data_IF_154661630521
#
_entry.id   IF_154661630521
#
_cell.length_a   1.000
_cell.length_b   1.000
_cell.length_c   1.000
_cell.angle_alpha   90.00
_cell.angle_beta   90.00
_cell.angle_gamma   90.00
#
_symmetry.space_group_name_H-M   'P 1'
#
loop_
_entity.id
_entity.type
_entity.pdbx_description
1 polymer ?
#
# COMPACT_ATOMS: atom_id res chain seq x y z
N UNK A 1 -20.93 16.93 25.45
CA UNK A 1 -19.32 16.59 25.16
C UNK A 1 -19.34 15.40 24.25
N UNK A 2 -20.06 15.54 22.56
CA UNK A 2 -19.53 14.47 21.57
C UNK A 2 -18.59 13.88 21.83
N UNK A 3 -18.54 12.43 22.24
CA UNK A 3 -17.14 11.35 21.86
C UNK A 3 -16.80 11.55 20.48
N UNK A 4 -15.88 12.39 20.47
CA UNK A 4 -15.34 12.01 18.68
C UNK A 4 -15.71 10.68 18.36
N UNK A 5 -15.97 10.02 17.20
CA UNK A 5 -16.40 8.40 16.67
C UNK A 5 -14.63 8.72 16.19
N UNK A 6 -14.04 7.58 16.49
CA UNK A 6 -13.08 6.79 15.87
C UNK A 6 -13.16 6.69 14.43
N UNK A 7 -12.53 7.28 13.82
CA UNK A 7 -12.53 7.19 12.20
C UNK A 7 -13.16 5.70 11.65
N UNK A 8 -12.94 4.31 12.18
CA UNK A 8 -13.36 3.39 11.64
C UNK A 8 -15.31 2.78 12.23
N UNK A 9 -15.34 3.55 12.95
CA UNK A 9 -16.71 3.62 13.48
C UNK A 9 -17.46 4.54 12.88
N UNK A 10 -17.51 5.59 11.58
CA UNK A 10 -18.02 6.01 10.93
C UNK A 10 -18.68 5.57 9.97
N UNK A 11 -19.73 5.64 9.46
CA UNK A 11 -20.77 5.07 8.38
C UNK A 11 -19.57 5.49 6.97
N UNK A 12 -19.68 4.65 5.78
CA UNK A 12 -18.75 4.70 4.81
C UNK A 12 -19.21 6.11 3.96
N UNK A 13 -20.48 6.28 3.77
CA UNK A 13 -21.26 7.48 3.83
C UNK A 13 -20.43 8.92 4.26
N UNK A 14 -20.11 8.98 5.45
CA UNK A 14 -19.32 9.89 6.58
C UNK A 14 -17.81 10.26 6.03
N UNK A 15 -17.36 8.64 6.09
CA UNK A 15 -16.29 8.90 6.10
C UNK A 15 -15.53 8.76 4.38
N UNK A 16 -15.86 8.35 3.65
CA UNK A 16 -16.16 8.95 1.94
C UNK A 16 -17.06 9.43 1.09
N UNK A 17 -16.74 10.84 0.58
CA UNK A 17 -17.43 11.08 0.10
C UNK A 17 -17.42 11.00 -1.60
N UNK A 18 -16.12 10.57 -1.99
CA UNK A 18 -15.80 10.06 -3.86
C UNK A 18 -16.46 8.49 -3.83
N UNK A 19 -17.11 9.08 -5.15
CA UNK A 19 -18.25 7.72 -6.27
C UNK A 19 -17.13 6.64 -6.27
N UNK A 20 -17.89 6.05 -5.71
CA UNK A 20 -16.98 4.09 -6.03
C UNK A 20 -18.16 3.31 -6.93
N UNK A 21 -18.12 2.54 -7.30
CA UNK A 21 -18.44 1.11 -7.93
C UNK A 21 -19.55 0.46 -7.42
N UNK A 22 -21.16 0.15 -7.24
CA UNK A 22 -21.63 -0.65 -6.07
C UNK A 22 -20.71 -1.71 -5.87
N UNK A 23 -20.31 -2.57 -6.73
CA UNK A 23 -19.12 -3.54 -6.15
C UNK A 23 -18.58 -3.30 -5.04
N UNK A 24 -17.50 -2.32 -5.59
CA UNK A 24 -16.96 -1.43 -4.33
C UNK A 24 -17.14 -1.41 -2.93
N UNK A 25 -17.99 -0.42 -3.13
CA UNK A 25 -18.82 0.05 -1.98
C UNK A 25 -19.22 -1.62 -1.10
N UNK A 26 -19.58 -2.11 -1.66
CA UNK A 26 -19.83 -3.69 -1.26
C UNK A 26 -18.91 -4.05 -0.77
N UNK A 27 -18.07 -4.64 -1.06
CA UNK A 27 -16.79 -5.18 -1.03
C UNK A 27 -16.29 -4.37 0.36
N UNK A 28 -15.55 -2.80 0.31
CA UNK A 28 -15.37 -2.43 1.70
C UNK A 28 -16.58 -2.45 3.00
N UNK A 29 -17.82 -2.75 2.55
CA UNK A 29 -18.44 -2.50 3.71
C UNK A 29 -18.25 -4.45 4.58
N UNK A 30 -18.07 -5.14 3.41
CA UNK A 30 -17.74 -6.41 3.86
C UNK A 30 -16.54 -6.27 4.78
N UNK A 31 -15.46 -6.29 3.92
CA UNK A 31 -14.27 -6.30 4.38
C UNK A 31 -13.97 -5.49 5.92
N UNK A 32 -14.93 -4.15 5.96
CA UNK A 32 -14.92 -3.32 7.52
C UNK A 32 -15.91 -4.48 8.22
N UNK A 33 -16.26 -5.23 7.99
CA UNK A 33 -17.61 -6.06 8.67
C UNK A 33 -16.33 -7.38 9.50
N UNK A 34 -15.79 -7.59 8.53
CA UNK A 34 -14.98 -9.42 8.86
C UNK A 34 -13.70 -8.70 9.78
N UNK A 35 -12.67 -7.20 9.22
CA UNK A 35 -12.28 -6.56 9.76
C UNK A 35 -12.40 -6.14 10.93
N UNK A 36 -13.69 -5.84 11.78
CA UNK A 36 -14.35 -6.14 12.77
C UNK A 36 -14.46 -6.97 13.71
N UNK A 37 -14.72 -7.99 13.26
CA UNK A 37 -14.31 -9.49 13.78
C UNK A 37 -12.82 -9.95 14.52
N UNK A 38 -12.02 -9.50 13.17
CA UNK A 38 -10.69 -9.88 13.34
C UNK A 38 -9.52 -9.72 14.05
N UNK A 39 -9.90 -8.07 13.75
CA UNK A 39 -8.49 -6.96 14.05
C UNK A 39 -9.44 -6.15 15.26
N UNK A 40 -8.04 -5.40 16.15
CA UNK A 40 -8.10 -4.53 17.18
C UNK A 40 -7.19 -3.48 16.18
N UNK A 41 -8.12 -2.40 15.68
CA UNK A 41 -7.16 -1.69 14.97
C UNK A 41 -6.49 -0.09 15.82
N UNK A 42 -5.81 0.36 15.35
CA UNK A 42 -5.48 1.54 15.65
C UNK A 42 -4.53 2.17 14.35
N UNK A 43 -5.44 3.26 14.13
CA UNK A 43 -5.33 4.41 12.68
C UNK A 43 -4.39 5.30 13.44
N UNK A 44 -3.32 5.92 12.44
CA UNK A 44 -3.02 6.93 12.69
C UNK A 44 -2.60 8.01 11.27
N UNK A 45 -3.03 9.31 11.55
CA UNK A 45 -2.12 10.07 9.99
C UNK A 45 -3.04 10.27 9.19
N UNK A 46 -4.27 9.85 9.36
CA UNK A 46 -5.35 9.87 7.82
C UNK A 46 -5.46 10.99 6.86
N UNK A 47 -4.96 12.36 8.30
CA UNK A 47 -5.24 13.27 8.04
C UNK A 47 -3.88 14.23 6.61
N UNK A 48 -2.77 12.83 6.95
CA UNK A 48 -1.68 13.38 5.43
C UNK A 48 -2.23 12.63 3.91
N UNK A 49 -3.60 11.52 3.94
CA UNK A 49 -3.87 11.11 3.18
C UNK A 49 -4.65 12.32 2.30
N UNK A 50 -4.11 13.16 1.05
CA UNK A 50 -4.66 14.22 0.20
C UNK A 50 -5.75 13.28 -0.56
N UNK A 51 -7.05 14.45 -1.14
CA UNK A 51 -8.14 14.79 -2.00
C UNK A 51 -7.23 14.72 -3.19
N UNK A 52 -7.10 14.29 -4.65
CA UNK A 52 -6.91 14.45 -5.92
C UNK A 52 -6.08 13.25 -6.07
N UNK A 53 -5.14 13.20 -7.66
CA UNK A 53 -3.96 12.29 -7.46
C UNK A 53 -3.11 12.28 -6.24
N UNK A 54 -3.26 10.87 -5.45
CA UNK A 54 -2.35 9.87 -4.85
C UNK A 54 -1.40 9.01 -5.57
N UNK A 55 -0.58 8.83 -4.91
CA UNK A 55 0.03 7.47 -5.05
C UNK A 55 0.73 7.15 -3.56
N UNK A 56 -0.20 6.43 -3.26
CA UNK A 56 0.53 5.39 -1.72
C UNK A 56 1.29 4.34 -2.07
N UNK A 57 2.30 4.28 -0.96
CA UNK A 57 3.47 3.18 -1.05
C UNK A 57 3.10 2.63 0.44
N UNK A 58 3.19 1.27 0.63
CA UNK A 58 3.46 0.62 1.56
C UNK A 58 4.18 -0.68 2.01
N UNK A 59 4.50 -0.68 3.06
CA UNK A 59 5.26 -1.95 3.44
C UNK A 59 4.40 -3.37 2.94
N UNK A 60 5.07 -4.07 2.61
CA UNK A 60 4.66 -5.51 2.07
C UNK A 60 5.07 -6.74 4.07
N UNK A 61 4.08 -7.21 4.33
CA UNK A 61 4.63 -8.22 5.21
C UNK A 61 3.19 -9.15 5.53
N UNK A 62 2.07 -9.13 4.93
CA UNK A 62 1.02 -10.39 4.34
C UNK A 62 0.13 -10.07 3.46
N UNK A 63 -0.24 -10.98 3.05
CA UNK A 63 -1.44 -11.06 1.73
C UNK A 63 -2.41 -10.47 2.51
N UNK A 64 -2.55 -10.05 3.91
CA UNK A 64 -3.59 -9.25 4.64
C UNK A 64 -3.55 -7.69 4.41
N UNK A 65 -2.04 -7.29 3.83
CA UNK A 65 -2.14 -5.75 4.17
C UNK A 65 -3.05 -5.24 2.60
N UNK A 66 -3.30 -6.10 1.69
CA UNK A 66 -4.40 -5.41 0.76
C UNK A 66 -5.71 -4.75 1.73
N UNK A 67 -6.14 -5.58 2.29
CA UNK A 67 -7.67 -5.53 3.09
C UNK A 67 -7.48 -4.35 4.20
N UNK A 68 -6.65 -4.55 4.63
CA UNK A 68 -6.10 -3.48 5.60
C UNK A 68 -5.48 -1.94 5.10
N UNK A 69 -4.86 -1.80 4.26
CA UNK A 69 -4.32 -0.66 3.69
C UNK A 69 -5.73 -0.72 3.04
N UNK A 70 -6.34 -0.88 2.46
CA UNK A 70 -7.36 -0.68 1.83
C UNK A 70 -8.66 -0.53 2.10
N UNK A 71 -9.26 -1.04 3.66
CA UNK A 71 -9.80 -0.28 4.59
C UNK A 71 -9.46 1.22 5.43
N UNK A 72 -8.46 1.21 5.43
CA UNK A 72 -7.89 2.41 6.22
C UNK A 72 -7.88 3.80 5.27
N UNK A 73 -7.61 3.37 4.00
CA UNK A 73 -7.64 4.69 2.65
C UNK A 73 -9.04 4.83 2.73
N UNK A 74 -9.94 4.16 2.40
CA UNK A 74 -11.23 3.55 2.22
C UNK A 74 -12.26 4.76 3.04
N UNK A 75 -11.77 4.49 4.47
CA UNK A 75 -12.38 5.59 5.45
C UNK A 75 -11.06 6.57 5.85
N UNK A 76 -9.86 7.12 4.65
CA UNK A 76 -9.56 7.78 4.78
C UNK A 76 -9.82 8.80 3.55
N UNK A 77 -11.32 8.14 3.46
CA UNK A 77 -12.26 8.95 2.09
C UNK A 77 -11.75 9.00 0.73
N UNK A 78 -11.09 8.17 0.35
CA UNK A 78 -10.03 7.26 -0.77
C UNK A 78 -10.50 5.77 -1.38
N UNK A 79 -11.03 5.61 -2.43
CA UNK A 79 -10.63 4.41 -3.00
C UNK A 79 -9.68 3.96 -3.80
N UNK A 80 -8.42 3.12 -3.34
CA UNK A 80 -7.22 2.66 -3.80
C UNK A 80 -7.40 1.95 -5.02
N UNK A 81 -6.67 1.90 -5.62
CA UNK A 81 -6.46 1.04 -7.29
C UNK A 81 -4.98 0.33 -6.63
N UNK A 82 -5.18 -0.64 -6.55
CA UNK A 82 -3.91 -1.64 -6.23
C UNK A 82 -3.23 -1.94 -7.85
N UNK A 83 -1.51 -2.06 -7.69
CA UNK A 83 -1.87 -2.42 -9.24
C UNK A 83 -1.34 -3.71 -8.07
N UNK A 84 -1.42 -5.05 -8.56
CA UNK A 84 -2.01 -6.40 -8.46
C UNK A 84 -1.51 -7.60 -9.16
N UNK A 85 -0.57 -8.46 -9.07
CA UNK A 85 -0.24 -9.59 -10.13
C UNK A 85 -1.25 -10.11 -10.89
N UNK A 86 -1.55 -9.85 -12.27
CA UNK A 86 -2.33 -10.32 -13.15
C UNK A 86 -2.78 -12.05 -13.39
N UNK A 87 -1.93 -12.73 -12.46
CA UNK A 87 -2.56 -14.22 -11.91
C UNK A 87 -4.00 -13.86 -11.05
N UNK A 88 -3.89 -12.87 -10.75
CA UNK A 88 -5.35 -12.82 -9.60
C UNK A 88 -6.56 -12.36 -10.25
N UNK A 89 -6.30 -11.89 -11.51
CA UNK A 89 -7.78 -12.11 -12.38
C UNK A 89 -7.84 -13.09 -13.07
N UNK A 90 -7.22 -14.42 -13.09
CA UNK A 90 -7.62 -15.60 -13.65
C UNK A 90 -8.43 -16.37 -12.26
N UNK A 91 -8.64 -16.04 -10.91
CA UNK A 91 -9.57 -16.14 -10.12
C UNK A 91 -10.79 -16.27 -10.48
N UNK A 92 -11.83 -16.95 -10.18
CA UNK A 92 -13.47 -16.58 -10.69
C UNK A 92 -13.39 -15.07 -10.00
N UNK A 93 -14.10 -15.48 -8.45
CA UNK A 93 -14.61 -14.18 -7.65
C UNK A 93 -13.86 -13.24 -7.52
N UNK A 94 -12.24 -13.53 -6.92
CA UNK A 94 -11.23 -12.50 -6.93
C UNK A 94 -10.86 -11.49 -8.19
N UNK A 95 -10.65 -12.33 -9.41
CA UNK A 95 -10.86 -11.59 -10.69
C UNK A 95 -11.85 -10.70 -10.90
N UNK A 96 -13.31 -10.92 -11.00
CA UNK A 96 -14.43 -10.63 -10.44
C UNK A 96 -14.55 -9.37 -10.24
N UNK A 97 -13.75 -9.53 -8.54
CA UNK A 97 -13.71 -8.04 -8.00
C UNK A 97 -12.87 -7.06 -8.03
N UNK A 98 -11.85 -7.31 -8.86
CA UNK A 98 -10.80 -6.83 -8.95
C UNK A 98 -11.30 -6.15 -10.17
N UNK A 99 -11.56 -6.64 -11.17
CA UNK A 99 -11.95 -5.83 -12.58
C UNK A 99 -13.83 -4.64 -12.30
N UNK A 100 -14.59 -4.81 -11.20
CA UNK A 100 -15.43 -4.16 -11.08
C UNK A 100 -14.95 -2.91 -9.58
N UNK A 101 -13.82 -3.67 -8.84
CA UNK A 101 -12.91 -2.49 -8.34
C UNK A 101 -12.00 -1.51 -9.33
N UNK A 102 -11.67 -1.88 -10.44
CA UNK A 102 -11.25 -0.83 -11.24
C UNK A 102 -9.61 -1.43 -11.32
N UNK A 103 -9.01 -2.11 -9.93
CA UNK A 103 -7.66 -2.83 -9.86
C UNK A 103 -7.07 -2.83 -11.21
N UNK A 104 -5.71 -2.37 -11.31
CA UNK A 104 -4.68 -2.26 -12.15
C UNK A 104 -3.66 -3.53 -12.37
N UNK A 105 -4.03 -4.47 -13.15
CA UNK A 105 -3.36 -5.87 -13.40
C UNK A 105 -1.62 -5.69 -14.16
N UNK A 106 -0.79 -6.44 -13.27
CA UNK A 106 0.76 -6.01 -13.78
C UNK A 106 1.00 -7.59 -13.95
N UNK A 107 1.59 -7.54 -15.34
CA UNK A 107 2.52 -8.56 -15.91
C UNK A 107 3.69 -8.61 -15.66
N UNK A 108 4.16 -9.57 -14.89
CA UNK A 108 5.40 -8.70 -14.30
C UNK A 108 6.25 -9.97 -15.19
N UNK A 109 7.91 -9.52 -15.64
CA UNK A 109 8.86 -9.89 -16.53
C UNK A 109 8.39 -9.69 -18.01
N UNK A 110 7.83 -8.79 -18.66
CA UNK A 110 7.31 -8.54 -19.59
C UNK A 110 7.47 -7.18 -20.23
N UNK A 111 7.67 -6.83 -21.13
CA UNK A 111 6.97 -5.32 -21.71
C UNK A 111 5.84 -4.58 -21.10
N UNK A 112 4.92 -5.86 -21.14
CA UNK A 112 3.79 -5.05 -20.69
C UNK A 112 3.36 -4.43 -19.25
N UNK A 113 4.46 -4.76 -18.56
CA UNK A 113 4.77 -4.32 -17.38
C UNK A 113 5.25 -2.89 -17.66
N UNK A 114 5.59 -2.14 -18.85
CA UNK A 114 5.19 -0.95 -19.01
C UNK A 114 3.31 -0.38 -18.74
N UNK A 115 2.80 -1.08 -19.53
CA UNK A 115 1.15 -0.73 -19.82
C UNK A 115 0.45 -0.95 -18.84
N UNK A 116 1.23 -1.58 -17.68
CA UNK A 116 0.34 -1.73 -16.17
C UNK A 116 0.35 0.30 -15.78
N UNK A 117 1.97 0.39 -15.83
CA UNK A 117 2.77 2.08 -15.49
C UNK A 117 1.57 2.96 -16.16
N UNK A 118 1.23 3.19 -16.84
CA UNK A 118 0.41 3.66 -18.27
C UNK A 118 -0.98 3.95 -17.29
N UNK A 119 -1.67 2.70 -17.12
CA UNK A 119 -3.12 2.97 -16.72
C UNK A 119 -2.91 3.18 -14.85
N UNK A 120 -2.13 3.41 -14.26
CA UNK A 120 -1.43 3.66 -13.06
C UNK A 120 -1.31 5.41 -13.03
N UNK A 121 -0.82 5.64 -14.18
CA UNK A 121 -0.40 7.09 -14.56
C UNK A 121 -1.82 7.56 -14.76
N UNK A 122 -2.66 7.29 -15.79
CA UNK A 122 -3.82 7.63 -16.45
C UNK A 122 -4.69 7.86 -15.12
N UNK A 123 -4.88 6.81 -13.89
CA UNK A 123 -5.61 7.12 -12.68
C UNK A 123 -4.82 8.47 -11.89
N UNK A 124 -3.69 8.10 -11.68
CA UNK A 124 -3.14 9.36 -10.95
C UNK A 124 -3.69 10.91 -11.29
N UNK A 125 -3.08 10.72 -12.62
CA UNK A 125 -3.96 12.00 -13.32
C UNK A 125 -5.31 12.37 -13.38
N UNK A 126 -6.34 11.47 -13.44
CA UNK A 126 -7.39 11.69 -13.04
C UNK A 126 -8.08 11.94 -11.59
N UNK A 127 -6.96 11.86 -10.80
CA UNK A 127 -7.48 12.46 -9.31
C UNK A 127 -7.70 11.57 -8.65
N UNK A 128 -7.32 9.90 -9.04
CA UNK A 128 -7.62 8.69 -8.65
C UNK A 128 -6.31 8.49 -7.44
N UNK A 129 -7.35 7.36 -6.10
CA UNK A 129 -5.48 7.26 -5.65
C UNK A 129 -5.04 5.76 -6.17
N UNK A 130 -4.00 5.49 -6.13
CA UNK A 130 -3.33 4.42 -6.70
C UNK A 130 -2.37 4.00 -5.46
N UNK A 131 -2.39 2.65 -5.19
CA UNK A 131 -1.71 1.96 -4.38
C UNK A 131 -0.50 0.81 -4.64
N UNK A 132 0.61 1.12 -4.26
CA UNK A 132 1.89 -0.15 -4.77
C UNK A 132 2.33 -0.41 -3.50
N UNK A 133 2.74 -1.85 -3.60
CA UNK A 133 3.85 -2.39 -2.45
C UNK A 133 4.94 -2.03 -3.36
N UNK A 134 5.82 -1.25 -3.45
CA UNK A 134 7.22 -1.45 -3.88
C UNK A 134 8.10 -2.17 -3.83
N UNK A 135 8.07 -2.69 -3.09
CA UNK A 135 8.64 -4.08 -2.61
C UNK A 135 8.29 -5.45 -3.85
N UNK A 136 7.06 -5.20 -4.73
CA UNK A 136 6.42 -6.39 -5.52
C UNK A 136 6.15 -7.47 -5.02
N UNK A 137 6.77 -7.74 -3.59
CA UNK A 137 6.15 -9.18 -2.99
C UNK A 137 6.42 -8.79 -1.77
N UNK A 138 5.73 -10.23 -0.99
CA UNK A 138 5.73 -10.45 0.61
C UNK A 138 7.71 -9.62 0.90
N UNK A 139 7.76 -9.27 2.18
CA UNK A 139 9.06 -9.09 2.39
C UNK A 139 9.65 -10.48 2.54
N UNK A 140 10.98 -10.44 2.13
CA UNK A 140 12.03 -12.17 2.33
C UNK A 140 12.60 -11.53 3.50
N UNK A 141 12.82 -10.23 3.97
CA UNK A 141 13.61 -10.02 5.26
C UNK A 141 13.31 -10.49 6.20
N UNK A 142 14.15 -11.64 7.24
CA UNK A 142 14.16 -12.52 8.36
C UNK A 142 13.04 -11.62 9.41
N UNK A 143 13.29 -10.77 9.46
CA UNK A 143 12.96 -9.83 10.99
C UNK A 143 11.27 -9.18 10.50
N UNK A 144 11.17 -9.46 8.73
CA UNK A 144 9.75 -8.63 8.33
C UNK A 144 9.96 -6.73 8.30
N UNK A 145 11.09 -6.54 7.84
CA UNK A 145 11.59 -5.04 7.49
C UNK A 145 11.25 -4.74 6.03
N UNK A 146 10.92 -3.72 6.00
CA UNK A 146 11.28 -3.37 4.36
C UNK A 146 12.28 -3.43 3.54
N UNK A 147 12.29 -4.10 2.50
CA UNK A 147 13.51 -4.92 1.58
C UNK A 147 13.41 -3.35 0.61
N UNK A 148 14.89 -3.94 -0.50
CA UNK A 148 14.64 -2.51 -1.46
C UNK A 148 13.73 -2.83 -2.56
N UNK A 149 13.37 -1.80 -3.06
CA UNK A 149 12.10 -1.57 -3.39
C UNK A 149 11.86 -1.48 -5.08
N UNK A 150 11.33 -2.15 -5.82
CA UNK A 150 11.16 -1.69 -7.84
C UNK A 150 11.30 -0.28 -7.65
N UNK A 151 11.57 0.16 -9.22
CA UNK A 151 11.48 1.84 -9.70
C UNK A 151 10.08 1.81 -10.30
N UNK A 152 9.12 1.03 -10.10
CA UNK A 152 7.59 1.24 -10.59
C UNK A 152 7.51 2.76 -9.37
N UNK A 153 7.20 2.59 -8.85
CA UNK A 153 6.69 3.80 -7.38
C UNK A 153 7.32 5.11 -7.79
N UNK A 154 8.35 5.06 -8.11
CA UNK A 154 9.34 6.24 -8.42
C UNK A 154 9.21 6.50 -9.92
N UNK A 155 8.87 5.64 -10.76
CA UNK A 155 8.89 6.09 -12.12
C UNK A 155 6.61 7.03 -12.44
N UNK A 156 6.36 6.32 -11.49
CA UNK A 156 4.83 7.17 -11.14
C UNK A 156 4.95 8.68 -10.32
N UNK A 157 6.30 8.56 -9.44
CA UNK A 157 6.19 10.12 -9.07
C UNK A 157 6.76 10.75 -9.57
N UNK A 158 7.69 10.77 -10.94
CA UNK A 158 8.44 11.80 -10.89
C UNK A 158 7.46 11.99 -12.26
N UNK A 159 6.58 10.70 -13.08
CA UNK A 159 6.07 11.08 -14.08
C UNK A 159 5.17 11.92 -13.89
N UNK A 160 4.08 11.70 -12.81
CA UNK A 160 2.99 13.01 -12.33
C UNK A 160 3.03 13.82 -11.34
N UNK A 161 4.17 13.61 -10.48
CA UNK A 161 4.70 14.45 -9.83
C UNK A 161 3.03 14.65 -8.81
N UNK A 162 2.45 14.02 -8.70
CA UNK A 162 1.56 13.55 -7.43
C UNK A 162 2.30 13.80 -6.17
N UNK A 163 1.37 13.88 -4.94
CA UNK A 163 2.28 12.94 -3.95
C UNK A 163 2.10 11.71 -3.94
N UNK A 164 3.30 11.64 -2.80
CA UNK A 164 3.44 10.03 -2.59
C UNK A 164 3.42 9.70 -1.02
N UNK A 165 2.45 9.19 -0.67
CA UNK A 165 2.25 9.00 1.08
C UNK A 165 2.62 7.39 1.65
N UNK A 166 3.53 7.64 2.33
CA UNK A 166 4.09 6.19 2.93
C UNK A 166 2.70 5.91 3.96
N UNK A 167 1.82 4.53 3.56
CA UNK A 167 0.99 4.06 4.43
C UNK A 167 1.15 2.52 4.84
N UNK A 168 2.03 2.47 5.98
CA UNK A 168 2.41 1.30 6.54
C UNK A 168 1.48 0.85 7.55
N UNK A 169 1.84 -0.60 7.96
CA UNK A 169 1.44 -1.18 9.12
C UNK A 169 2.32 -2.50 9.27
N UNK A 170 1.79 -2.44 10.82
CA UNK A 170 2.19 -3.74 11.67
C UNK A 170 1.04 -4.73 11.93
N UNK A 171 1.46 -6.26 12.67
CA UNK A 171 0.71 -7.28 12.80
C UNK A 171 -0.66 -8.08 12.08
N UNK A 172 0.35 -7.13 11.01
CA UNK A 172 -1.29 -8.36 9.58
C UNK A 172 -0.61 -9.82 9.17
N UNK A 173 0.98 -10.10 9.66
CA UNK A 173 1.68 -11.19 9.43
C UNK A 173 0.89 -12.18 10.52
N UNK A 174 0.55 -11.75 11.49
CA UNK A 174 -0.19 -12.12 12.51
C UNK A 174 -1.22 -13.29 12.31
N UNK A 175 -1.92 -12.65 11.50
CA UNK A 175 -3.25 -12.78 10.52
C UNK A 175 -3.20 -13.92 9.76
N UNK A 176 -2.22 -14.11 8.54
CA UNK A 176 -2.29 -14.64 7.44
C UNK A 176 -0.70 -15.50 7.05
N UNK A 177 0.05 -15.16 8.43
CA UNK A 177 1.38 -15.53 8.32
C UNK A 177 2.38 -14.91 7.06
N UNK A 178 3.57 -14.46 7.23
CA UNK A 178 4.03 -14.18 5.87
C UNK A 178 4.72 -15.23 4.92
N UNK A 179 5.42 -16.15 4.97
CA UNK A 179 5.96 -17.00 4.46
C UNK A 179 5.22 -18.02 3.72
N UNK A 180 3.88 -18.71 4.43
CA UNK A 180 3.05 -19.29 4.07
C UNK A 180 1.58 -18.78 4.38
N UNK A 181 0.57 -19.41 3.59
CA UNK A 181 -0.70 -18.77 3.78
C UNK A 181 -1.37 -19.32 5.12
N UNK A 182 -1.35 -19.34 6.33
CA UNK A 182 -2.22 -19.86 7.54
C UNK A 182 -3.59 -19.11 7.73
N UNK A 183 -4.30 -20.02 6.82
CA UNK A 183 -5.55 -19.79 7.15
C UNK A 183 -6.62 -20.50 8.57
N UNK A 184 -5.87 -21.00 9.27
CA UNK A 184 -6.06 -21.58 10.30
C UNK A 184 -6.20 -20.47 11.77
N UNK A 185 -4.95 -19.17 11.32
CA UNK A 185 -4.92 -18.57 12.40
C UNK A 185 -5.66 -17.16 12.36
N UNK A 186 -6.91 -17.02 11.18
CA UNK A 186 -8.01 -16.50 11.48
C UNK A 186 -9.28 -16.59 12.02
N UNK A 187 -9.56 -18.17 13.05
CA UNK A 187 -10.20 -18.71 13.55
C UNK A 187 -9.73 -18.56 14.70
N UNK A 188 -9.20 -17.09 14.75
CA UNK A 188 -8.43 -17.03 16.22
C UNK A 188 -9.82 -16.63 17.18
N UNK A 189 -10.10 -16.34 18.25
CA UNK A 189 -11.12 -15.95 19.13
C UNK A 189 -10.97 -14.83 19.55
N UNK A 190 -9.42 -14.30 19.57
CA UNK A 190 -8.90 -12.92 19.80
C UNK A 190 -8.94 -12.18 19.15
N UNK A 191 -8.97 -11.06 18.56
CA UNK A 191 -8.92 -10.19 17.93
C UNK A 191 -7.56 -9.71 17.85
N UNK A 192 -6.42 -9.44 16.72
CA UNK A 192 -5.11 -9.57 16.16
C UNK A 192 -4.92 -7.85 16.46
N UNK A 193 -4.18 -6.94 16.70
CA UNK A 193 -3.66 -6.05 17.10
C UNK A 193 -3.30 -5.27 15.70
N UNK A 194 -3.32 -4.49 15.17
CA UNK A 194 -3.15 -4.09 13.42
C UNK A 194 -2.86 -2.86 13.76
N UNK A 195 -1.55 -2.02 13.65
CA UNK A 195 -1.93 -0.82 13.03
C UNK A 195 -1.40 -0.30 12.08
N UNK A 196 -2.03 1.00 11.41
CA UNK A 196 -2.24 1.46 10.36
C UNK A 196 -1.34 2.71 10.51
N UNK A 197 -0.36 3.57 9.56
CA UNK A 197 -0.13 4.82 9.77
C UNK A 197 0.46 5.29 8.24
N UNK A 198 0.01 6.52 8.06
CA UNK A 198 -0.18 7.32 7.30
C UNK A 198 0.75 8.29 7.40
N UNK A 199 2.57 8.22 7.00
CA UNK A 199 3.09 9.24 7.30
C UNK A 199 3.41 10.23 6.45
N UNK A 200 4.02 11.04 6.71
CA UNK A 200 4.29 12.87 5.67
C UNK A 200 4.57 12.50 4.39
N UNK A 201 3.87 13.49 3.56
CA UNK A 201 4.66 13.10 2.25
C UNK A 201 6.06 12.68 1.91
N UNK A 202 6.23 12.30 0.92
CA UNK A 202 7.63 12.13 0.57
C UNK A 202 8.35 13.09 -0.01
N UNK A 203 9.65 13.83 0.43
CA UNK A 203 10.07 14.85 -0.58
C UNK A 203 10.81 14.53 -1.53
N UNK A 204 9.89 14.58 -2.63
CA UNK A 204 10.51 13.82 -3.78
C UNK A 204 11.07 15.81 -4.75
N UNK A 205 11.12 16.95 -3.78
CA UNK A 205 11.51 18.01 -4.46
C UNK A 205 12.81 18.31 -4.92
N UNK A 206 13.90 17.57 -4.93
CA UNK A 206 14.97 17.39 -5.52
C UNK A 206 15.56 16.85 -6.87
N UNK A 207 13.76 15.85 -7.64
CA UNK A 207 14.14 15.24 -8.74
C UNK A 207 12.89 16.24 -9.32
N UNK A 208 13.30 16.23 -11.12
CA UNK A 208 12.76 16.76 -11.66
C UNK A 208 11.45 15.63 -12.46
N UNK A 209 10.15 16.52 -12.18
CA UNK A 209 8.79 15.67 -12.90
C UNK A 209 9.15 16.17 -14.45
N UNK A 210 9.03 15.04 -15.47
CA UNK A 210 8.89 15.08 -16.47
C UNK A 210 8.08 13.23 -17.16
N UNK A 211 7.74 13.58 -18.08
CA UNK A 211 7.48 11.86 -18.89
C UNK A 211 8.55 11.11 -19.08
N UNK A 212 10.08 11.65 -19.31
CA UNK A 212 10.75 10.27 -19.56
C UNK A 212 12.37 11.00 -18.02
N UNK A 213 12.02 10.38 -16.73
CA UNK A 213 12.97 10.43 -15.75
C UNK A 213 13.96 9.59 -15.93
N UNK A 214 15.18 10.76 -15.77
CA UNK A 214 16.35 9.79 -15.80
C UNK A 214 16.74 8.71 -15.02
N UNK A 215 17.37 7.62 -15.16
CA UNK A 215 17.53 6.31 -14.54
C UNK A 215 18.24 6.51 -13.24
N UNK A 216 19.06 7.75 -12.93
CA UNK A 216 19.68 7.64 -11.77
C UNK A 216 18.62 8.75 -10.31
N UNK A 217 17.84 9.50 -11.31
CA UNK A 217 16.85 10.07 -10.80
C UNK A 217 15.69 9.15 -9.86
N UNK A 218 15.46 8.38 -10.89
CA UNK A 218 14.32 7.06 -10.61
C UNK A 218 15.14 6.02 -9.89
N UNK A 219 16.65 5.39 -9.47
CA UNK A 219 17.16 5.09 -8.68
C UNK A 219 16.91 5.82 -7.35
N UNK A 220 17.37 6.69 -6.95
CA UNK A 220 17.35 8.02 -5.86
C UNK A 220 16.14 8.17 -5.14
N UNK A 221 15.35 8.23 -6.05
CA UNK A 221 13.93 8.73 -6.01
C UNK A 221 13.39 7.23 -5.25
N UNK A 222 13.52 6.22 -5.94
CA UNK A 222 13.11 5.01 -5.31
C UNK A 222 13.72 4.54 -3.84
N UNK A 223 14.82 5.10 -3.55
CA UNK A 223 15.34 4.85 -2.50
C UNK A 223 14.67 5.65 -1.13
N UNK A 224 14.65 6.80 -1.60
CA UNK A 224 13.84 7.69 -0.96
C UNK A 224 12.31 7.27 0.02
N UNK A 225 11.26 6.88 -1.15
CA UNK A 225 10.43 5.84 -1.09
C UNK A 225 10.82 5.08 -0.17
N UNK A 226 11.56 5.07 0.18
CA UNK A 226 11.71 3.03 0.38
C UNK A 226 12.28 3.79 2.55
N UNK A 227 13.18 4.85 1.98
CA UNK A 227 13.48 5.46 3.28
C UNK A 227 12.53 6.01 4.14
N UNK A 228 11.18 6.57 3.22
CA UNK A 228 9.96 6.95 3.94
C UNK A 228 9.25 5.78 4.55
N UNK A 229 9.14 5.02 3.86
CA UNK A 229 8.48 3.50 4.07
C UNK A 229 9.07 3.14 4.93
N UNK A 230 10.28 3.09 5.08
CA UNK A 230 11.31 2.15 6.50
C UNK A 230 11.08 2.98 8.23
N UNK A 231 11.28 4.22 7.83
CA UNK A 231 10.85 5.47 8.95
C UNK A 231 9.49 4.92 9.39
N UNK A 232 8.75 5.00 8.62
CA UNK A 232 7.28 5.05 9.57
C UNK A 232 7.11 3.31 9.80
N UNK A 233 7.74 2.57 9.48
CA UNK A 233 7.81 0.86 10.04
C UNK A 233 8.67 1.34 11.26
N UNK A 234 9.68 2.01 11.68
CA UNK A 234 10.30 1.63 12.73
C UNK A 234 9.77 2.74 13.35
N UNK A 235 9.12 3.83 13.41
CA UNK A 235 7.80 4.66 14.15
C UNK A 235 7.06 3.34 15.06
N UNK A 236 6.16 2.91 14.18
CA UNK A 236 5.04 1.80 14.34
C UNK A 236 5.51 0.63 15.44
N UNK A 237 7.03 0.02 14.90
CA UNK A 237 7.72 -1.34 15.78
C UNK A 237 8.16 -0.10 16.99
N UNK A 238 8.33 1.09 17.08
CA UNK A 238 8.88 1.48 18.83
C UNK A 238 10.37 1.51 18.28
N UNK A 239 11.30 1.22 17.50
CA UNK A 239 12.85 1.12 17.79
C UNK A 239 13.67 1.51 16.10
N UNK A 240 14.62 1.68 16.08
CA UNK A 240 15.35 1.86 14.44
C UNK A 240 15.58 0.30 13.81
N UNK A 241 15.37 0.96 12.31
CA UNK A 241 15.39 -0.14 11.36
C UNK A 241 17.03 -0.64 11.70
N UNK A 242 17.23 -1.60 10.89
CA UNK A 242 18.73 -2.08 10.71
C UNK A 242 19.12 -1.55 9.95
N UNK A 243 20.30 -1.61 9.89
CA UNK A 243 21.73 -1.28 8.75
C UNK A 243 21.22 -1.81 7.36
N UNK A 244 20.99 -1.14 6.55
CA UNK A 244 20.88 -1.90 5.04
C UNK A 244 19.47 -2.00 4.84
N UNK A 245 19.14 -2.48 3.50
CA UNK A 245 17.50 -3.55 3.22
C UNK A 245 17.76 -4.76 2.55
N UNK A 246 17.29 -5.39 2.94
CA UNK A 246 17.60 -6.95 2.47
C UNK A 246 17.24 -6.65 0.88
N UNK A 247 18.32 -7.81 -0.10
CA UNK A 247 18.06 -7.47 -1.38
C UNK A 247 17.75 -9.20 -1.42
N UNK A 248 16.57 -9.37 -2.55
CA UNK A 248 16.44 -10.80 -2.67
C UNK A 248 17.24 -11.24 -3.63
N UNK A 249 17.99 -10.42 -4.61
CA UNK A 249 19.19 -11.23 -5.25
C UNK A 249 20.20 -11.25 -4.68
N UNK A 250 20.53 -10.84 -3.34
CA UNK A 250 21.68 -11.07 -2.93
C UNK A 250 21.56 -12.10 -1.45
N UNK A 251 20.07 -11.88 -1.07
CA UNK A 251 20.16 -13.07 -0.11
C UNK A 251 20.50 -12.02 1.42
N UNK A 252 20.97 -10.98 1.40
CA UNK A 252 21.33 -10.61 2.36
C UNK A 252 20.95 -8.89 3.02
N UNK A 253 21.44 -8.18 4.04
CA UNK A 253 21.22 -6.91 4.15
C UNK A 253 22.10 -6.32 3.14
N UNK A 254 21.98 -5.37 2.00
CA UNK A 254 22.81 -4.34 1.59
C UNK A 254 22.49 -2.95 1.88
N UNK A 255 23.91 -2.17 2.31
CA UNK A 255 23.91 -1.12 2.26
C UNK A 255 23.38 0.09 1.49
N UNK A 256 22.39 0.66 1.49
CA UNK A 256 21.67 2.03 0.88
C UNK A 256 22.91 2.54 -0.58
N UNK A 257 22.71 2.50 -1.40
CA UNK A 257 23.76 3.24 -2.19
C UNK A 257 22.77 4.74 -2.35
N UNK A 258 22.96 5.58 -1.44
CA UNK A 258 22.45 7.12 -2.25
C UNK A 258 22.31 7.72 -3.27
#
# INVERSE_FOLDING_TARGET
MEVEKRPWQRSLREANQETAPRAYRFLARLVHLVMGGLVRRTWRGQENVPPGGVLVVSNHLSNFDVPTTGEFLVWSGRWPRYLGKSEIWKVPVVGWFARQCRQIPVVRHSERAKDSLVHAREALEAGECVAIFPEGTITADPDGWPMTGRSGAARLALTTGVPVIPVCQVGTDALLGRKKLELHRLFSLRRRPVTVQAGPPVDLSAFPVGEEPAREDVERASVAIMDAITAVVAELRGGPAPEGRWDMRVGARVPQRG
#
